data_IF_183481446223
#
_entry.id   IF_183481446223
#
_cell.length_a   1.000
_cell.length_b   1.000
_cell.length_c   1.000
_cell.angle_alpha   90.00
_cell.angle_beta   90.00
_cell.angle_gamma   90.00
#
_symmetry.space_group_name_H-M   'P 1'
#
loop_
_entity.id
_entity.type
_entity.pdbx_description
1 polymer ?
#
# COMPACT_ATOMS: atom_id res chain seq x y z
N UNK A 1 -32.71 7.18 -23.69
CA UNK A 1 -31.98 8.37 -24.95
C UNK A 1 -31.00 9.56 -23.90
N UNK A 2 -29.87 9.05 -23.96
CA UNK A 2 -28.76 9.74 -23.28
C UNK A 2 -28.23 11.58 -23.54
N UNK A 3 -29.05 11.78 -24.66
CA UNK A 3 -29.10 13.22 -24.70
C UNK A 3 -30.04 13.65 -24.47
N UNK A 4 -30.07 14.83 -23.32
CA UNK A 4 -30.72 16.16 -22.89
C UNK A 4 -31.06 17.39 -23.59
N UNK A 5 -31.46 18.76 -23.03
CA UNK A 5 -31.57 19.82 -23.20
C UNK A 5 -30.62 20.42 -24.30
N UNK A 6 -30.82 21.35 -24.85
CA UNK A 6 -29.76 22.35 -25.73
C UNK A 6 -29.17 23.48 -24.99
N UNK A 7 -27.96 23.18 -24.06
CA UNK A 7 -27.54 24.17 -23.13
C UNK A 7 -26.65 25.65 -23.79
N UNK A 8 -26.42 25.38 -25.12
CA UNK A 8 -25.53 26.22 -25.56
C UNK A 8 -24.43 26.41 -27.09
N UNK A 9 -24.28 27.32 -27.49
CA UNK A 9 -23.32 27.57 -28.52
C UNK A 9 -22.32 28.07 -28.51
N UNK A 10 -20.98 28.36 -29.30
CA UNK A 10 -19.37 28.50 -29.12
C UNK A 10 -19.55 28.83 -30.39
N UNK A 11 -18.69 29.36 -30.90
CA UNK A 11 -17.95 29.73 -32.26
C UNK A 11 -16.33 29.78 -32.04
N UNK A 12 -16.13 28.41 -32.27
CA UNK A 12 -14.35 28.04 -31.72
C UNK A 12 -13.94 28.60 -33.27
N UNK A 13 -14.16 29.01 -34.36
CA UNK A 13 -13.68 29.24 -35.32
C UNK A 13 -14.54 29.99 -36.87
N UNK A 14 -14.03 30.24 -38.13
CA UNK A 14 -14.92 30.66 -38.91
C UNK A 14 -15.46 29.30 -39.58
N UNK A 15 -16.68 28.96 -39.49
CA UNK A 15 -17.36 27.82 -39.74
C UNK A 15 -17.04 26.91 -39.02
N UNK A 16 -16.79 27.08 -38.01
CA UNK A 16 -16.34 25.80 -36.52
C UNK A 16 -17.46 26.17 -35.03
N UNK A 17 -18.26 25.40 -34.88
CA UNK A 17 -19.40 25.98 -34.05
C UNK A 17 -19.58 24.29 -32.80
N UNK A 18 -19.41 24.30 -31.21
CA UNK A 18 -19.66 23.75 -30.91
C UNK A 18 -20.81 23.84 -29.88
N UNK A 19 -21.64 22.90 -30.45
CA UNK A 19 -23.27 22.79 -29.59
C UNK A 19 -22.85 22.05 -28.06
N UNK A 20 -23.44 22.55 -27.21
CA UNK A 20 -23.70 21.82 -25.92
C UNK A 20 -24.89 21.16 -25.42
N UNK A 21 -25.15 20.41 -25.07
CA UNK A 21 -26.79 19.17 -24.54
C UNK A 21 -26.25 18.45 -23.35
N UNK A 22 -27.37 18.70 -22.70
CA UNK A 22 -27.50 18.45 -21.19
C UNK A 22 -27.17 16.20 -21.45
N UNK A 23 -26.16 16.21 -20.50
CA UNK A 23 -25.99 14.43 -20.35
C UNK A 23 -27.13 13.46 -19.37
N UNK A 24 -27.57 12.69 -19.98
CA UNK A 24 -28.82 12.34 -19.31
C UNK A 24 -28.50 10.91 -18.40
N UNK A 25 -27.26 10.50 -19.01
CA UNK A 25 -26.93 8.93 -18.42
C UNK A 25 -26.24 9.90 -16.68
N UNK A 26 -26.91 8.80 -15.98
CA UNK A 26 -26.55 8.52 -14.78
C UNK A 26 -25.07 8.18 -14.31
N UNK A 27 -24.38 7.91 -15.30
CA UNK A 27 -22.72 7.85 -15.29
C UNK A 27 -22.04 8.83 -15.75
N UNK A 28 -22.34 9.76 -16.03
CA UNK A 28 -21.73 11.24 -15.93
C UNK A 28 -22.38 12.31 -15.35
N UNK A 29 -23.09 12.27 -14.46
CA UNK A 29 -23.64 13.39 -13.95
C UNK A 29 -22.69 14.64 -13.72
N UNK A 30 -23.47 15.93 -14.16
CA UNK A 30 -22.78 17.30 -14.33
C UNK A 30 -22.04 17.15 -15.54
N UNK A 31 -21.77 16.36 -16.52
CA UNK A 31 -20.93 16.45 -17.99
C UNK A 31 -22.48 16.55 -18.71
N UNK A 32 -21.62 17.20 -19.87
CA UNK A 32 -22.57 17.76 -21.02
C UNK A 32 -21.90 17.06 -22.39
N UNK A 33 -22.34 16.99 -23.51
CA UNK A 33 -22.22 16.52 -24.59
C UNK A 33 -21.51 17.86 -25.36
N UNK A 34 -20.42 17.80 -26.14
CA UNK A 34 -19.92 18.86 -27.06
C UNK A 34 -20.21 18.35 -28.54
N UNK A 35 -20.93 18.64 -29.22
CA UNK A 35 -20.77 18.44 -30.32
C UNK A 35 -20.31 19.52 -31.50
N UNK A 36 -18.93 19.33 -32.07
CA UNK A 36 -18.15 20.24 -32.74
C UNK A 36 -19.17 20.24 -33.72
N UNK A 37 -19.71 21.12 -35.10
CA UNK A 37 -19.88 20.92 -36.06
C UNK A 37 -19.24 21.95 -37.13
N UNK A 38 -19.22 21.65 -38.47
CA UNK A 38 -17.88 22.38 -38.87
C UNK A 38 -18.36 22.79 -40.80
N UNK A 39 -18.35 23.50 -41.41
CA UNK A 39 -18.71 23.63 -42.81
C UNK A 39 -17.43 24.14 -43.62
N UNK A 40 -16.99 23.25 -44.54
CA UNK A 40 -15.87 23.19 -44.84
C UNK A 40 -16.03 24.83 -46.26
N UNK A 41 -15.03 25.44 -46.92
CA UNK A 41 -15.56 26.43 -47.85
C UNK A 41 -16.00 25.96 -48.62
N UNK A 42 -17.34 26.70 -49.16
CA UNK A 42 -17.82 26.36 -50.48
C UNK A 42 -18.87 25.10 -50.39
N UNK A 43 -19.07 24.83 -49.27
CA UNK A 43 -19.65 23.63 -48.53
C UNK A 43 -21.14 24.30 -48.68
N UNK A 44 -21.91 23.30 -48.83
CA UNK A 44 -23.11 23.65 -48.81
C UNK A 44 -24.07 22.77 -47.62
N UNK A 45 -23.67 21.85 -47.10
CA UNK A 45 -23.98 21.16 -45.42
C UNK A 45 -22.84 21.57 -44.52
N UNK A 46 -23.59 21.49 -43.45
CA UNK A 46 -22.40 21.46 -41.77
C UNK A 46 -22.19 19.78 -42.12
N UNK A 47 -21.38 19.43 -41.51
CA UNK A 47 -20.57 18.58 -40.96
C UNK A 47 -20.84 17.65 -39.33
N UNK A 48 -20.10 16.83 -38.56
CA UNK A 48 -19.66 16.48 -37.45
C UNK A 48 -18.64 16.74 -37.60
N UNK A 49 -18.01 17.19 -36.73
CA UNK A 49 -16.15 16.77 -36.87
C UNK A 49 -16.01 15.90 -35.42
N UNK A 50 -16.67 16.48 -34.57
CA UNK A 50 -16.83 15.83 -33.22
C UNK A 50 -17.67 15.85 -32.33
N UNK A 51 -17.82 14.04 -31.45
CA UNK A 51 -19.06 14.07 -30.81
C UNK A 51 -18.41 13.68 -29.10
N UNK A 52 -18.14 14.73 -28.55
CA UNK A 52 -17.42 13.79 -27.39
C UNK A 52 -18.04 15.00 -25.58
N UNK A 53 -17.72 14.27 -24.76
CA UNK A 53 -18.53 14.33 -23.33
C UNK A 53 -17.47 15.02 -22.68
N UNK A 54 -17.68 15.73 -22.41
CA UNK A 54 -16.57 17.30 -21.29
C UNK A 54 -17.42 17.40 -19.94
N UNK A 55 -16.58 17.54 -19.09
CA UNK A 55 -17.41 17.92 -17.39
C UNK A 55 -17.65 19.34 -17.73
N UNK A 56 -19.08 19.63 -17.27
CA UNK A 56 -20.09 20.69 -16.90
C UNK A 56 -19.24 21.09 -15.23
N UNK A 57 -19.72 21.97 -15.16
CA UNK A 57 -18.99 23.37 -13.89
C UNK A 57 -19.84 21.91 -12.40
N UNK A 58 -20.75 21.26 -12.67
CA UNK A 58 -21.07 20.47 -12.14
C UNK A 58 -20.74 18.69 -11.73
N UNK A 59 -19.67 18.17 -12.71
CA UNK A 59 -19.18 17.34 -12.89
C UNK A 59 -18.04 16.74 -12.20
N UNK A 60 -18.46 15.18 -11.73
CA UNK A 60 -16.88 14.82 -10.58
C UNK A 60 -16.04 14.56 -11.52
N UNK A 61 -14.51 15.24 -11.22
CA UNK A 61 -13.72 14.94 -12.06
C UNK A 61 -12.58 14.09 -11.43
N UNK A 62 -11.52 13.49 -12.07
CA UNK A 62 -10.76 12.56 -11.46
C UNK A 62 -10.00 13.29 -11.03
N UNK A 63 -9.45 12.80 -9.64
CA UNK A 63 -8.06 13.77 -8.97
C UNK A 63 -6.75 13.86 -9.81
N UNK A 64 -5.82 14.91 -9.47
CA UNK A 64 -5.07 15.01 -10.46
C UNK A 64 -3.96 13.97 -10.52
N UNK A 65 -3.54 13.28 -11.49
CA UNK A 65 -2.44 12.58 -11.47
C UNK A 65 -1.17 12.56 -11.06
N UNK A 66 -0.73 11.79 -10.10
CA UNK A 66 0.01 11.26 -9.14
C UNK A 66 1.31 10.02 -9.55
N UNK A 67 2.24 11.01 -9.54
CA UNK A 67 3.52 9.53 -10.21
C UNK A 67 3.12 8.53 -9.35
N UNK A 68 3.73 7.36 -10.12
CA UNK A 68 3.37 5.90 -9.18
C UNK A 68 4.24 5.70 -7.91
N UNK A 69 5.16 6.14 -8.14
CA UNK A 69 6.19 5.65 -6.70
C UNK A 69 5.88 6.43 -5.40
N UNK A 70 4.97 8.25 -6.03
CA UNK A 70 4.40 8.79 -5.04
C UNK A 70 3.13 7.74 -4.49
N UNK A 71 2.83 6.85 -5.18
CA UNK A 71 1.19 6.37 -4.99
C UNK A 71 2.32 4.99 -3.62
N UNK A 72 3.16 4.83 -3.73
CA UNK A 72 3.51 3.44 -3.17
C UNK A 72 3.33 4.02 -1.48
N UNK A 73 3.05 2.72 -1.03
CA UNK A 73 2.18 2.42 0.82
C UNK A 73 3.24 1.86 0.87
N UNK A 74 3.86 1.74 2.76
CA UNK A 74 4.37 0.73 3.30
C UNK A 74 3.63 -0.46 3.36
N UNK A 75 4.36 -1.78 2.55
CA UNK A 75 3.69 -2.52 2.20
C UNK A 75 3.27 -3.60 1.06
N UNK A 76 2.97 -2.24 -0.09
CA UNK A 76 3.02 -2.31 -1.44
C UNK A 76 3.76 -3.36 -2.32
N UNK A 77 4.96 -3.07 -1.95
CA UNK A 77 6.48 -4.10 -2.36
C UNK A 77 6.00 -5.44 -1.57
N UNK A 78 6.59 -6.29 -2.35
CA UNK A 78 6.58 -7.78 -2.08
C UNK A 78 8.35 -8.29 -2.28
N UNK A 79 8.64 -9.48 -2.10
CA UNK A 79 9.94 -10.12 -2.43
C UNK A 79 9.77 -10.33 -4.19
N UNK A 80 11.00 -9.35 -4.42
CA UNK A 80 11.48 -9.34 -5.57
C UNK A 80 11.52 -8.13 -6.25
N UNK A 81 10.41 -7.18 -5.52
CA UNK A 81 10.47 -6.10 -6.08
C UNK A 81 11.67 -5.17 -6.15
N UNK A 82 12.17 -4.74 -6.92
CA UNK A 82 13.21 -3.39 -6.43
C UNK A 82 12.90 -1.89 -6.79
N UNK A 83 12.94 -1.49 -5.75
CA UNK A 83 12.94 0.03 -5.61
C UNK A 83 14.20 0.73 -5.02
N UNK A 84 14.94 1.28 -5.54
CA UNK A 84 16.29 2.35 -5.03
C UNK A 84 15.52 3.32 -4.05
N UNK A 85 16.60 3.22 -2.56
CA UNK A 85 16.28 4.98 -2.49
C UNK A 85 17.38 5.69 -2.91
N UNK A 86 16.46 6.87 -3.40
CA UNK A 86 16.58 7.96 -4.01
C UNK A 86 17.97 8.38 -2.92
N UNK A 87 19.15 9.37 -4.11
CA UNK A 87 20.47 9.33 -3.76
C UNK A 87 19.98 10.48 -2.32
N UNK A 88 19.11 11.22 -2.23
CA UNK A 88 18.81 12.50 -1.46
C UNK A 88 17.70 11.96 -0.10
N UNK A 89 17.51 10.65 -0.01
CA UNK A 89 16.57 10.02 0.87
C UNK A 89 16.90 10.98 2.31
N UNK A 90 16.29 11.83 3.24
CA UNK A 90 16.38 12.12 4.45
C UNK A 90 16.71 10.99 5.60
N UNK A 91 16.15 10.33 5.22
CA UNK A 91 16.19 8.67 6.15
C UNK A 91 17.55 7.85 6.07
N UNK A 92 18.29 8.70 5.15
CA UNK A 92 19.40 7.88 5.11
C UNK A 92 20.67 8.89 5.27
N UNK A 93 21.61 8.46 6.17
CA UNK A 93 22.72 9.37 5.57
C UNK A 93 24.23 8.06 5.84
N UNK A 94 25.42 8.75 4.99
CA UNK A 94 26.64 8.44 5.21
C UNK A 94 27.34 7.37 5.97
N UNK A 95 27.48 6.35 6.27
CA UNK A 95 28.22 5.58 7.59
C UNK A 95 29.76 6.35 7.89
N UNK A 96 29.89 7.28 7.19
CA UNK A 96 31.01 7.98 7.43
C UNK A 96 30.73 8.94 8.39
N UNK A 97 29.43 9.70 8.16
CA UNK A 97 28.83 10.52 8.99
C UNK A 97 28.63 10.33 10.53
N UNK A 98 29.11 9.45 10.93
CA UNK A 98 28.92 9.16 12.57
C UNK A 98 30.28 9.32 12.98
N UNK A 99 31.16 9.94 12.59
CA UNK A 99 32.29 11.10 12.97
C UNK A 99 32.33 12.50 13.00
N UNK A 100 31.38 12.74 13.62
CA UNK A 100 31.11 14.33 13.94
C UNK A 100 30.13 15.05 14.32
N UNK A 101 30.10 15.92 15.16
CA UNK A 101 29.05 16.77 16.36
C UNK A 101 27.90 17.28 15.60
N UNK A 102 27.66 16.77 14.18
CA UNK A 102 26.33 17.14 14.16
C UNK A 102 25.15 16.00 13.55
N UNK A 103 26.49 14.63 14.18
CA UNK A 103 25.72 13.19 13.94
C UNK A 103 25.31 12.55 14.94
N UNK A 104 24.66 12.86 15.98
CA UNK A 104 23.56 12.61 17.30
C UNK A 104 24.53 11.05 17.82
N UNK A 105 25.07 11.22 18.42
CA UNK A 105 25.81 10.28 19.44
C UNK A 105 25.12 10.28 21.07
N UNK A 106 23.52 9.87 20.59
CA UNK A 106 22.74 9.84 22.09
C UNK A 106 21.90 8.47 21.60
N UNK A 107 22.53 6.98 21.01
CA UNK A 107 21.73 6.03 21.39
C UNK A 107 22.59 5.02 20.90
N UNK A 108 23.82 4.93 21.94
CA UNK A 108 24.49 3.96 21.83
C UNK A 108 25.20 3.02 20.95
N UNK A 109 25.20 3.68 20.17
CA UNK A 109 26.11 2.73 18.71
C UNK A 109 27.37 2.40 18.63
N UNK A 110 28.52 2.83 19.97
CA UNK A 110 29.58 2.36 20.23
C UNK A 110 29.78 0.59 20.22
N UNK A 111 28.73 0.15 20.11
CA UNK A 111 29.42 -1.22 19.87
C UNK A 111 28.94 -2.08 18.31
N UNK A 112 28.66 -1.64 17.36
CA UNK A 112 28.55 -2.30 16.15
C UNK A 112 29.87 -1.86 15.31
N UNK A 113 30.08 -0.69 15.28
CA UNK A 113 31.61 -0.48 14.60
C UNK A 113 32.86 -1.19 14.61
N UNK A 114 33.08 -2.05 14.53
CA UNK A 114 34.35 -2.72 14.79
C UNK A 114 35.31 -2.20 14.95
N UNK A 115 36.67 -2.25 15.07
CA UNK A 115 37.64 -1.40 15.91
C UNK A 115 38.95 -1.42 14.82
N UNK A 116 39.19 -0.47 13.56
CA UNK A 116 40.24 -0.33 12.95
C UNK A 116 40.22 0.31 11.76
N UNK A 117 39.03 0.89 11.43
CA UNK A 117 38.89 1.28 10.19
C UNK A 117 39.46 3.17 10.31
N UNK A 118 41.27 3.44 9.50
CA UNK A 118 41.30 4.27 9.59
C UNK A 118 40.89 5.14 8.45
N UNK A 119 40.85 6.74 8.72
CA UNK A 119 39.55 7.43 7.29
C UNK A 119 40.09 7.25 5.92
N UNK A 120 41.28 7.06 5.64
CA UNK A 120 41.91 7.43 4.63
C UNK A 120 41.88 6.21 3.52
N UNK A 121 40.98 4.46 3.82
CA UNK A 121 40.85 4.05 3.08
C UNK A 121 39.11 4.03 2.40
N UNK A 122 38.85 5.59 2.54
CA UNK A 122 36.94 5.26 2.45
C UNK A 122 37.10 6.09 0.79
N UNK A 123 36.28 5.87 -0.35
CA UNK A 123 36.66 6.16 -1.57
C UNK A 123 35.16 7.05 -1.34
N UNK A 124 35.56 8.19 -2.22
CA UNK A 124 34.82 9.18 -2.65
C UNK A 124 33.55 8.96 -3.48
N UNK A 125 32.37 9.50 -2.69
CA UNK A 125 30.92 9.35 -3.89
C UNK A 125 30.92 10.32 -5.21
N UNK A 126 31.37 9.81 -6.22
CA UNK A 126 31.16 10.78 -6.94
C UNK A 126 29.61 11.86 -7.23
N UNK A 127 29.90 13.40 -7.34
CA UNK A 127 28.93 14.23 -7.43
C UNK A 127 28.14 14.21 -8.61
N UNK A 128 26.75 13.70 -8.83
CA UNK A 128 25.98 13.77 -10.24
C UNK A 128 25.79 15.12 -10.32
N UNK A 129 25.91 15.37 -11.30
CA UNK A 129 25.70 16.71 -12.45
C UNK A 129 23.79 16.51 -12.54
N UNK A 130 23.22 18.12 -12.19
CA UNK A 130 22.16 17.56 -12.48
C UNK A 130 21.65 17.27 -14.24
N UNK A 131 20.61 16.76 -14.44
CA UNK A 131 20.18 16.17 -15.77
C UNK A 131 19.58 17.10 -16.17
N UNK A 132 19.81 17.61 -17.31
CA UNK A 132 18.78 19.12 -17.62
C UNK A 132 17.95 18.69 -18.65
N UNK A 133 16.91 19.62 -18.42
CA UNK A 133 15.18 19.61 -19.08
C UNK A 133 15.36 19.46 -20.51
N UNK A 134 15.22 19.01 -21.40
CA UNK A 134 15.10 18.76 -23.44
C UNK A 134 13.33 18.64 -23.40
N UNK A 135 12.92 19.42 -24.06
CA UNK A 135 11.66 20.07 -24.13
C UNK A 135 10.62 19.23 -24.57
N UNK A 136 9.49 19.65 -24.02
CA UNK A 136 8.20 19.28 -24.39
C UNK A 136 7.77 19.46 -26.37
N UNK A 137 7.99 18.27 -26.72
CA UNK A 137 7.04 18.08 -28.09
C UNK A 137 6.58 16.45 -28.49
N UNK A 138 4.71 16.55 -28.11
CA UNK A 138 4.59 15.25 -28.31
C UNK A 138 4.10 15.34 -29.91
N UNK A 139 4.79 14.30 -30.54
CA UNK A 139 3.99 13.61 -32.01
C UNK A 139 3.64 12.46 -31.68
N UNK A 140 2.50 11.63 -31.84
CA UNK A 140 1.76 10.66 -32.29
C UNK A 140 2.66 9.26 -33.12
N UNK A 141 3.12 8.50 -32.73
CA UNK A 141 2.99 7.19 -33.42
C UNK A 141 3.68 6.34 -32.46
N UNK A 142 2.86 5.80 -32.48
CA UNK A 142 1.88 4.13 -31.67
C UNK A 142 3.25 3.22 -31.89
N UNK A 143 4.09 2.71 -31.91
CA UNK A 143 4.70 1.11 -31.84
C UNK A 143 5.70 0.91 -31.01
N UNK A 144 4.78 -0.70 -30.41
CA UNK A 144 5.11 -1.10 -29.03
C UNK A 144 6.71 -1.64 -29.43
N UNK A 145 7.72 -1.09 -28.37
CA UNK A 145 8.73 -1.71 -28.16
C UNK A 145 9.26 -1.51 -26.50
N UNK A 146 8.86 -1.84 -25.86
CA UNK A 146 9.73 -3.02 -24.93
C UNK A 146 10.78 -3.17 -24.25
N UNK A 147 11.67 -2.20 -24.51
CA UNK A 147 12.85 -2.15 -24.10
C UNK A 147 13.76 -1.05 -23.85
N UNK A 148 13.83 -0.81 -22.45
CA UNK A 148 14.36 0.12 -22.05
C UNK A 148 14.47 0.38 -20.28
N UNK A 149 14.47 -0.44 -19.73
CA UNK A 149 15.03 -1.03 -18.05
C UNK A 149 15.99 -0.86 -18.20
N UNK A 150 16.82 0.60 -18.50
CA UNK A 150 17.95 0.44 -17.90
C UNK A 150 18.73 -0.74 -16.60
N UNK A 151 19.11 -1.50 -16.96
CA UNK A 151 19.67 -2.81 -16.11
C UNK A 151 20.61 -2.15 -15.45
N UNK A 152 20.61 -2.04 -14.21
CA UNK A 152 21.53 -1.88 -13.48
C UNK A 152 22.39 -3.11 -13.21
N UNK A 153 23.33 -2.92 -13.84
CA UNK A 153 24.24 -4.41 -13.85
C UNK A 153 24.61 -4.63 -12.79
N UNK A 154 24.41 -5.61 -11.65
CA UNK A 154 25.17 -5.73 -10.68
C UNK A 154 26.34 -6.55 -11.42
N UNK A 155 27.81 -6.04 -11.42
CA UNK A 155 28.29 -7.30 -11.79
C UNK A 155 28.71 -8.78 -10.97
N UNK A 156 27.83 -9.81 -11.28
CA UNK A 156 28.14 -11.18 -10.86
C UNK A 156 29.81 -11.38 -11.73
N UNK A 157 30.63 -11.54 -11.03
CA UNK A 157 31.82 -11.61 -11.42
C UNK A 157 31.51 -13.33 -10.27
N UNK A 158 31.43 -14.48 -10.80
CA UNK A 158 31.61 -16.19 -10.67
C UNK A 158 33.15 -16.00 -10.45
N UNK A 159 33.52 -16.20 -9.23
CA UNK A 159 34.58 -16.34 -8.85
C UNK A 159 34.23 -17.39 -7.12
N UNK A 160 35.35 -18.55 -7.48
CA UNK A 160 35.37 -19.74 -6.45
C UNK A 160 34.75 -19.35 -4.67
N UNK A 161 34.15 -20.45 -4.40
CA UNK A 161 33.40 -20.10 -3.33
C UNK A 161 34.54 -20.27 -2.25
N UNK A 162 35.04 -18.96 -1.99
CA UNK A 162 35.04 -18.34 -0.22
C UNK A 162 34.39 -17.74 0.03
N UNK A 163 33.93 -18.84 1.42
CA UNK A 163 33.17 -18.14 2.64
C UNK A 163 33.63 -17.53 3.14
N UNK A 164 33.35 -15.92 2.84
CA UNK A 164 33.85 -14.36 2.77
C UNK A 164 33.10 -14.45 4.56
N UNK A 165 33.40 -14.30 5.50
CA UNK A 165 33.39 -14.04 6.87
C UNK A 165 32.58 -12.87 7.10
N UNK A 166 31.57 -12.63 8.21
CA UNK A 166 31.18 -11.75 8.28
C UNK A 166 32.08 -10.38 8.53
N UNK A 167 32.91 -10.37 8.53
CA UNK A 167 33.93 -9.76 9.02
C UNK A 167 34.65 -9.02 7.87
N UNK A 168 34.59 -9.90 6.89
CA UNK A 168 35.41 -9.17 5.44
C UNK A 168 34.07 -8.07 4.85
N UNK A 169 33.19 -8.15 4.84
CA UNK A 169 32.08 -7.40 3.80
C UNK A 169 32.49 -6.00 4.45
N UNK A 170 32.34 -5.45 2.83
CA UNK A 170 32.87 -3.76 3.19
C UNK A 170 31.55 -3.10 4.34
N UNK A 171 32.03 -2.23 4.70
CA UNK A 171 30.56 -1.55 5.72
C UNK A 171 29.80 -1.10 4.79
N UNK A 172 28.35 -1.35 5.28
CA UNK A 172 27.21 -0.12 4.63
C UNK A 172 27.23 0.66 4.41
N UNK A 173 27.46 1.58 3.14
CA UNK A 173 27.48 2.37 2.54
C UNK A 173 26.93 3.97 3.33
N UNK A 174 25.32 3.64 3.61
CA UNK A 174 24.40 3.97 4.10
C UNK A 174 23.60 3.75 5.40
N UNK A 175 23.36 4.61 6.22
CA UNK A 175 22.14 3.57 7.51
C UNK A 175 20.72 4.61 7.94
N UNK A 176 20.24 4.58 8.61
CA UNK A 176 19.14 5.25 8.92
C UNK A 176 19.88 6.38 9.47
N UNK A 177 19.22 7.41 9.01
CA UNK A 177 18.96 8.92 10.16
C UNK A 177 18.24 8.78 11.68
N UNK A 178 18.63 9.78 12.43
CA UNK A 178 17.60 9.88 12.92
C UNK A 178 15.88 10.09 12.72
N UNK A 179 15.91 10.77 11.81
CA UNK A 179 14.76 11.00 11.47
C UNK A 179 14.24 9.61 11.05
N UNK A 180 14.75 8.98 9.79
CA UNK A 180 14.54 7.51 9.13
C UNK A 180 14.24 6.58 10.91
N UNK A 181 14.69 6.61 11.83
CA UNK A 181 15.03 5.82 13.05
C UNK A 181 13.34 6.05 13.57
N UNK A 182 13.13 7.35 14.06
CA UNK A 182 12.11 7.74 14.19
C UNK A 182 10.70 7.85 13.88
N UNK A 183 10.72 8.14 12.61
CA UNK A 183 9.74 7.57 11.32
C UNK A 183 9.07 5.67 11.39
N UNK A 184 10.61 5.17 11.68
CA UNK A 184 9.92 3.69 11.85
C UNK A 184 9.68 3.23 12.87
N UNK A 185 10.39 3.93 14.24
CA UNK A 185 9.85 3.54 15.61
C UNK A 185 8.60 4.10 15.43
N UNK A 186 7.92 5.07 15.29
CA UNK A 186 6.53 5.23 14.82
C UNK A 186 5.54 4.57 14.23
N UNK A 187 5.83 4.25 13.00
CA UNK A 187 5.09 3.58 12.60
C UNK A 187 4.95 2.32 12.75
N UNK A 188 6.00 1.74 13.17
CA UNK A 188 6.06 0.46 13.88
C UNK A 188 5.48 -0.02 15.19
N UNK A 189 5.17 1.27 16.01
CA UNK A 189 4.62 1.54 17.41
C UNK A 189 2.94 1.93 17.10
N UNK A 190 2.94 2.37 16.25
CA UNK A 190 1.31 2.92 15.96
C UNK A 190 0.94 1.52 15.01
N UNK A 191 1.17 0.62 14.25
CA UNK A 191 0.68 -0.65 13.53
C UNK A 191 0.02 -1.75 14.26
N UNK A 192 -0.18 -2.90 13.50
CA UNK A 192 -1.11 -3.55 14.06
C UNK A 192 0.04 -4.72 15.03
N UNK A 193 0.99 -4.59 15.26
CA UNK A 193 2.00 -5.02 15.85
C UNK A 193 2.55 -4.07 17.21
N UNK A 194 2.13 -3.01 17.36
CA UNK A 194 2.00 -1.99 18.24
C UNK A 194 1.17 -2.57 19.90
N UNK A 195 1.16 -1.88 20.88
CA UNK A 195 0.75 -2.65 22.04
C UNK A 195 -1.22 -1.59 22.11
N UNK A 196 -1.42 -1.11 21.38
CA UNK A 196 -2.80 -0.46 20.46
C UNK A 196 -3.30 -1.22 20.49
N UNK A 197 -3.05 -2.23 19.06
CA UNK A 197 -3.25 -3.49 18.34
C UNK A 197 -4.78 -4.22 19.24
N UNK A 198 -5.72 -4.45 18.65
CA UNK A 198 -6.82 -4.93 19.26
C UNK A 198 -6.56 -6.58 19.80
N UNK A 199 -5.82 -7.29 19.30
CA UNK A 199 -4.94 -8.18 19.83
C UNK A 199 -4.30 -8.15 20.98
N UNK A 200 -3.35 -7.58 21.62
CA UNK A 200 -2.76 -6.76 21.97
C UNK A 200 -3.34 -6.58 23.33
N UNK A 201 -4.61 -6.07 23.37
CA UNK A 201 -4.96 -5.98 24.65
C UNK A 201 -5.75 -6.93 25.20
N UNK A 202 -5.77 -8.17 24.45
CA UNK A 202 -6.68 -9.68 24.99
C UNK A 202 -5.45 -10.35 25.22
N UNK A 203 -4.42 -10.35 24.97
CA UNK A 203 -3.39 -10.93 24.54
C UNK A 203 -2.91 -11.76 26.19
N UNK A 204 -2.63 -13.24 26.38
CA UNK A 204 -2.73 -13.50 28.20
C UNK A 204 -1.12 -12.73 28.52
N UNK A 205 -0.22 -12.38 27.60
CA UNK A 205 0.88 -11.69 28.16
C UNK A 205 1.54 -10.67 26.99
N UNK A 206 2.54 -9.83 27.18
CA UNK A 206 3.48 -8.99 26.65
C UNK A 206 4.73 -9.73 25.79
N UNK A 207 5.06 -9.28 24.93
CA UNK A 207 6.07 -9.51 24.35
C UNK A 207 7.80 -9.78 24.47
N UNK A 208 7.63 -8.33 25.73
CA UNK A 208 9.03 -8.51 26.71
C UNK A 208 9.26 -9.74 27.50
N UNK A 209 7.81 -10.61 27.63
CA UNK A 209 8.25 -11.73 28.51
C UNK A 209 7.95 -12.90 28.15
N UNK A 210 7.62 -12.77 26.50
CA UNK A 210 7.40 -14.52 25.74
C UNK A 210 8.75 -14.65 25.29
N UNK A 211 8.82 -16.31 25.74
CA UNK A 211 9.60 -16.84 25.25
C UNK A 211 10.33 -16.70 23.94
N UNK A 212 9.23 -16.50 22.91
CA UNK A 212 9.16 -16.45 21.93
C UNK A 212 9.94 -15.28 20.89
N UNK A 213 10.35 -14.25 21.93
CA UNK A 213 10.57 -12.79 21.46
C UNK A 213 12.11 -12.74 21.78
N UNK A 214 12.17 -12.27 19.78
CA UNK A 214 13.91 -12.06 19.70
C UNK A 214 13.96 -10.78 19.49
N UNK A 215 14.78 -10.18 20.25
CA UNK A 215 15.27 -8.53 20.26
C UNK A 215 16.38 -8.04 19.25
N UNK A 216 15.61 -7.14 18.48
CA UNK A 216 16.49 -6.51 17.73
C UNK A 216 17.85 -5.55 17.76
N UNK A 217 18.79 -5.74 17.30
CA UNK A 217 20.01 -4.97 17.86
C UNK A 217 19.68 -3.83 17.71
N UNK A 218 20.97 -2.93 18.24
CA UNK A 218 20.71 -1.53 18.81
C UNK A 218 19.63 -0.88 19.01
N UNK A 219 19.67 0.58 18.99
CA UNK A 219 18.38 1.45 19.47
C UNK A 219 17.44 0.81 19.40
N UNK A 220 16.64 0.26 18.32
CA UNK A 220 15.44 0.26 17.80
C UNK A 220 14.73 -1.09 18.79
N UNK A 221 16.41 -1.87 19.59
CA UNK A 221 16.06 -3.35 20.42
C UNK A 221 15.73 -2.92 21.82
N UNK A 222 15.60 -1.31 22.12
CA UNK A 222 14.60 -1.14 23.58
C UNK A 222 13.36 -1.38 23.18
N UNK A 223 12.90 -1.14 22.09
CA UNK A 223 11.53 -1.23 21.94
C UNK A 223 10.91 -2.39 20.89
N UNK A 224 11.66 -2.77 20.24
CA UNK A 224 11.06 -3.57 19.62
C UNK A 224 11.77 -5.13 19.42
N UNK A 225 11.39 -6.38 19.03
CA UNK A 225 11.74 -7.43 18.81
C UNK A 225 11.04 -7.95 17.32
N UNK A 226 11.33 -9.21 17.53
CA UNK A 226 10.66 -9.75 16.29
C UNK A 226 9.57 -11.53 17.03
N UNK A 227 8.83 -11.75 16.09
CA UNK A 227 8.07 -12.82 16.66
C UNK A 227 8.59 -13.78 16.12
N UNK A 228 9.21 -15.14 16.51
CA UNK A 228 9.48 -16.55 15.82
C UNK A 228 8.84 -17.58 16.56
N UNK A 229 7.15 -17.47 16.50
CA UNK A 229 6.23 -18.58 17.27
C UNK A 229 5.55 -18.55 15.86
N UNK A 230 5.94 -19.86 15.13
CA UNK A 230 4.89 -20.17 13.77
C UNK A 230 3.59 -20.28 14.27
N UNK A 231 3.55 -20.39 14.85
CA UNK A 231 1.53 -19.96 15.84
C UNK A 231 1.30 -19.23 15.65
N UNK A 232 1.80 -18.00 16.28
CA UNK A 232 1.47 -16.76 16.04
C UNK A 232 0.78 -16.06 15.05
N UNK A 233 -0.42 -14.86 14.98
CA UNK A 233 -0.04 -14.12 13.42
C UNK A 233 1.16 -13.37 13.03
N UNK A 234 1.54 -12.72 14.26
CA UNK A 234 2.75 -12.27 13.96
C UNK A 234 4.22 -12.94 13.58
N UNK A 235 4.31 -13.84 13.63
CA UNK A 235 5.52 -15.08 13.04
C UNK A 235 6.22 -14.08 11.71
N UNK A 236 7.64 -13.90 12.11
CA UNK A 236 8.94 -13.09 11.29
C UNK A 236 8.45 -11.68 11.04
N UNK A 237 7.38 -11.25 11.97
CA UNK A 237 6.99 -9.63 12.06
C UNK A 237 8.15 -8.99 12.95
N UNK A 238 8.10 -7.68 13.09
CA UNK A 238 8.78 -7.11 14.46
C UNK A 238 7.19 -6.02 15.07
N UNK A 239 7.51 -6.75 16.39
CA UNK A 239 6.70 -6.23 17.07
C UNK A 239 7.08 -5.33 18.43
N UNK A 240 6.15 -4.54 18.60
CA UNK A 240 7.16 -3.60 19.98
C UNK A 240 6.96 -4.95 21.76
N UNK A 241 7.54 -3.89 22.52
CA UNK A 241 8.01 -5.07 23.74
C UNK A 241 6.55 -5.36 24.18
N UNK A 242 5.68 -4.12 24.47
CA UNK A 242 4.35 -3.81 25.01
C UNK A 242 3.31 -4.73 24.15
N UNK A 243 3.60 -5.27 23.53
CA UNK A 243 2.77 -5.87 22.31
C UNK A 243 2.36 -7.26 22.48
N UNK A 244 0.85 -7.85 22.11
CA UNK A 244 0.70 -9.30 22.41
C UNK A 244 -0.19 -9.94 21.93
N UNK A 245 0.54 -11.18 21.11
CA UNK A 245 -0.08 -12.11 19.50
C UNK A 245 -1.33 -12.96 19.82
N UNK A 246 -1.55 -13.35 21.87
CA UNK A 246 -2.30 -14.33 21.84
C UNK A 246 -1.90 -15.94 22.02
N UNK A 247 -0.71 -16.10 20.88
CA UNK A 247 0.03 -17.04 21.15
C UNK A 247 1.50 -17.05 22.18
N UNK A 248 1.58 -16.70 23.21
CA UNK A 248 2.28 -16.54 24.51
C UNK A 248 3.06 -17.66 24.59
N UNK A 249 4.23 -17.57 24.71
CA UNK A 249 4.77 -19.13 24.78
C UNK A 249 4.48 -19.63 26.55
N UNK A 250 4.42 -18.85 27.27
CA UNK A 250 3.26 -19.59 28.20
C UNK A 250 1.81 -19.44 28.57
N UNK A 251 1.59 -19.03 27.49
CA UNK A 251 -0.25 -18.95 26.90
C UNK A 251 -0.59 -20.40 27.75
N UNK A 252 -0.77 -21.12 28.09
CA UNK A 252 -2.16 -22.23 29.25
C UNK A 252 -3.33 -21.85 27.99
N UNK A 253 -3.22 -22.66 26.85
CA UNK A 253 -4.97 -22.61 26.28
C UNK A 253 -5.93 -22.72 27.60
N UNK A 254 -6.78 -22.37 27.99
CA UNK A 254 -8.06 -22.74 28.85
C UNK A 254 -8.50 -24.22 28.35
N UNK A 255 -7.73 -24.81 29.14
CA UNK A 255 -8.36 -26.49 28.75
C UNK A 255 -9.98 -26.31 28.56
N UNK A 256 -10.01 -26.77 27.48
CA UNK A 256 -11.85 -26.90 26.61
C UNK A 256 -12.42 -25.44 27.59
N UNK A 257 -12.56 -24.57 26.73
CA UNK A 257 -14.23 -23.74 27.03
C UNK A 257 -15.03 -24.88 26.16
N UNK A 258 -16.02 -25.57 27.31
CA UNK A 258 -17.08 -26.22 27.29
C UNK A 258 -18.07 -25.50 26.09
N UNK A 259 -17.55 -26.20 25.43
CA UNK A 259 -18.14 -25.92 23.54
C UNK A 259 -19.71 -25.81 23.81
N UNK A 260 -20.52 -24.98 23.76
CA UNK A 260 -21.74 -24.98 24.53
C UNK A 260 -22.15 -26.29 23.63
N UNK A 261 -22.99 -26.92 23.90
CA UNK A 261 -23.43 -28.41 23.21
C UNK A 261 -24.26 -27.63 22.19
N UNK A 262 -24.16 -28.27 20.76
CA UNK A 262 -24.84 -27.14 19.99
C UNK A 262 -26.19 -27.45 20.24
N UNK A 263 -27.33 -26.33 20.33
CA UNK A 263 -29.23 -26.53 20.68
C UNK A 263 -29.68 -27.24 19.41
N UNK A 264 -29.25 -28.64 19.46
CA UNK A 264 -30.07 -29.07 17.92
C UNK A 264 -31.93 -29.02 19.36
N UNK A 265 -32.35 -28.27 18.25
CA UNK A 265 -34.23 -28.32 18.50
C UNK A 265 -34.69 -29.29 17.67
N UNK A 266 -34.82 -30.67 18.61
CA UNK A 266 -35.19 -32.07 17.97
C UNK A 266 -36.73 -31.68 18.08
N UNK A 267 -37.45 -30.60 18.47
CA UNK A 267 -39.01 -30.62 18.95
C UNK A 267 -39.56 -29.28 18.77
N UNK A 268 -38.63 -28.27 18.25
CA UNK A 268 -39.45 -26.81 17.85
C UNK A 268 -39.83 -26.65 15.92
N UNK A 269 -40.79 -26.83 15.90
CA UNK A 269 -40.93 -26.35 14.37
C UNK A 269 -41.68 -25.39 14.20
N UNK A 270 -40.54 -24.28 13.57
CA UNK A 270 -40.76 -22.78 13.31
C UNK A 270 -42.01 -23.02 12.44
N UNK A 271 -43.07 -22.33 12.44
CA UNK A 271 -44.99 -22.01 11.85
C UNK A 271 -44.17 -21.20 11.25
N UNK A 272 -44.35 -21.10 9.59
CA UNK A 272 -43.69 -20.38 8.47
C UNK A 272 -45.27 -20.11 7.98
N UNK A 273 -45.70 -18.71 8.40
CA UNK A 273 -47.06 -18.63 7.36
C UNK A 273 -46.80 -17.98 6.16
N UNK A 274 -47.16 -19.06 5.31
CA UNK A 274 -47.50 -19.24 3.98
C UNK A 274 -48.24 -18.68 3.75
N UNK A 275 -48.42 -17.41 2.88
CA UNK A 275 -49.92 -16.88 1.85
C UNK A 275 -51.03 -18.31 1.25
N UNK A 276 -51.98 -18.76 1.58
CA UNK A 276 -52.84 -19.53 1.75
C UNK A 276 -52.91 -21.47 1.47
N UNK A 277 -52.10 -21.15 2.81
CA UNK A 277 -52.37 -22.74 4.21
C UNK A 277 -53.26 -22.12 5.17
N UNK A 278 -54.37 -22.00 5.33
CA UNK A 278 -55.12 -22.12 6.79
C UNK A 278 -55.18 -22.96 7.12
N UNK A 279 -54.76 -22.89 8.60
CA UNK A 279 -54.91 -24.12 9.37
C UNK A 279 -56.31 -24.87 9.67
N UNK A 280 -57.18 -24.27 9.22
CA UNK A 280 -58.57 -24.58 9.26
C UNK A 280 -59.26 -25.54 8.66
N UNK A 281 -58.78 -25.57 7.34
CA UNK A 281 -58.51 -26.45 6.44
C UNK A 281 -57.35 -27.97 6.12
N UNK A 282 -56.64 -27.88 7.20
CA UNK A 282 -56.06 -28.91 7.47
C UNK A 282 -56.40 -30.31 8.41
N UNK A 283 -57.69 -30.59 7.66
CA UNK A 283 -58.57 -31.95 7.95
C UNK A 283 -57.33 -32.86 8.90
N UNK A 284 -57.53 -32.53 10.13
CA UNK A 284 -57.28 -33.69 11.28
C UNK A 284 -58.18 -34.28 11.12
N UNK A 285 -58.33 -35.83 10.77
CA UNK A 285 -59.09 -37.00 11.32
C UNK A 285 -58.93 -37.42 12.65
N UNK A 286 -59.63 -37.38 13.06
CA UNK A 286 -59.56 -37.92 14.53
C UNK A 286 -59.66 -39.30 14.43
N UNK A 287 -58.38 -40.13 14.73
CA UNK A 287 -58.20 -41.58 15.34
C UNK A 287 -58.70 -41.87 16.54
N UNK A 288 -60.08 -42.00 16.56
CA UNK A 288 -60.83 -42.49 17.82
C UNK A 288 -61.19 -43.79 17.33
N UNK A 289 -60.10 -45.07 18.42
CA UNK A 289 -60.08 -46.31 18.68
C UNK A 289 -60.52 -46.46 19.60
N UNK A 290 -61.06 -47.37 20.27
CA UNK A 290 -62.20 -48.16 20.50
C UNK A 290 -61.47 -49.50 21.23
#
# INVERSE_FOLDING_TARGET
>A
AGVGEHLGVTADGDRVVTHRFRCLDSAYRGWCWAVTVARASRARNVTVDESLLVPGPDAILAPDWVPWRERLLPGDLGVGDLLPAPPDDARLVPAASLEGDDGVADWGETAWAMPGTEPEDLVPVPSAEPFADGPDDLTDAATEDQSGAAAVTAAAGADETTTESIEDRPPRARILSAIGRDDTALRWYTSEHGPKAPLASAAPGLCSGCGFFVRLGGPLGRVFGVCANEYAPDDGRVVSVDHGCGAHSEGVTAATAEQPLPVIDELGYDMVDMPGVSVEETVFEPLDHN
#
